data_IF_426029353470
#
_entry.id   IF_426029353470
#
_cell.length_a   1.000
_cell.length_b   1.000
_cell.length_c   1.000
_cell.angle_alpha   90.00
_cell.angle_beta   90.00
_cell.angle_gamma   90.00
#
_symmetry.space_group_name_H-M   'P 1'
#
loop_
_entity.id
_entity.type
_entity.pdbx_description
1 polymer ?
#
# COMPACT_ATOMS: atom_id res chain seq x y z
N UNK A 1 -47.44 -63.02 35.57
CA UNK A 1 -47.46 -61.99 34.39
C UNK A 1 -47.37 -60.48 33.83
N UNK A 2 -47.71 -60.31 34.97
CA UNK A 2 -47.76 -58.79 35.39
C UNK A 2 -46.68 -57.41 35.32
N UNK A 3 -45.89 -58.14 36.13
CA UNK A 3 -44.75 -57.20 36.69
C UNK A 3 -43.68 -57.35 35.16
N UNK A 4 -43.57 -58.47 34.46
CA UNK A 4 -42.65 -58.39 32.72
C UNK A 4 -43.03 -57.23 32.01
N UNK A 5 -44.38 -57.06 32.07
CA UNK A 5 -45.13 -56.13 31.06
C UNK A 5 -44.73 -54.51 31.47
N UNK A 6 -45.16 -54.38 32.94
CA UNK A 6 -44.43 -53.27 33.59
C UNK A 6 -42.99 -52.76 33.45
N UNK A 7 -42.03 -53.52 33.58
CA UNK A 7 -40.61 -53.43 33.14
C UNK A 7 -40.48 -53.24 31.91
N UNK A 8 -40.89 -53.97 30.76
CA UNK A 8 -40.74 -53.26 29.24
C UNK A 8 -40.80 -51.92 29.14
N UNK A 9 -41.93 -51.92 29.72
CA UNK A 9 -42.90 -50.38 29.24
C UNK A 9 -42.14 -49.41 29.82
N UNK A 10 -41.05 -49.53 30.78
CA UNK A 10 -40.35 -48.58 31.60
C UNK A 10 -39.31 -48.78 30.68
N UNK A 11 -38.54 -49.57 30.17
CA UNK A 11 -37.32 -49.64 29.44
C UNK A 11 -37.34 -49.55 28.28
N UNK A 12 -38.67 -49.34 27.18
CA UNK A 12 -39.05 -48.23 26.35
C UNK A 12 -39.39 -46.96 26.31
N UNK A 13 -40.11 -46.42 27.63
CA UNK A 13 -39.93 -45.21 27.77
C UNK A 13 -38.90 -44.43 28.19
N UNK A 14 -37.88 -45.12 28.69
CA UNK A 14 -36.47 -45.09 28.92
C UNK A 14 -35.28 -44.70 27.79
N UNK A 15 -35.37 -45.90 26.74
CA UNK A 15 -35.15 -45.99 25.79
C UNK A 15 -35.68 -44.19 24.61
N UNK A 16 -36.93 -44.34 24.90
CA UNK A 16 -36.88 -42.97 24.16
C UNK A 16 -36.83 -41.59 24.30
N UNK A 17 -36.55 -41.87 25.50
CA UNK A 17 -35.90 -40.49 26.59
C UNK A 17 -34.33 -39.92 25.86
N UNK A 18 -34.14 -41.41 26.58
CA UNK A 18 -32.28 -41.30 26.00
C UNK A 18 -32.00 -41.18 24.33
N UNK A 19 -32.73 -41.78 23.33
CA UNK A 19 -32.73 -41.47 22.05
C UNK A 19 -33.46 -39.83 21.96
N UNK A 20 -34.18 -39.87 22.44
CA UNK A 20 -34.73 -38.23 22.24
C UNK A 20 -33.19 -36.71 22.45
N UNK A 21 -32.67 -37.71 23.65
CA UNK A 21 -31.47 -36.50 24.11
C UNK A 21 -30.44 -37.00 23.24
N UNK A 22 -30.56 -37.71 22.81
CA UNK A 22 -28.95 -37.96 21.88
C UNK A 22 -29.30 -37.41 20.70
N UNK A 23 -30.20 -37.41 20.18
CA UNK A 23 -31.06 -37.04 18.62
C UNK A 23 -31.03 -35.31 18.66
N UNK A 24 -31.09 -34.66 19.84
CA UNK A 24 -30.81 -33.23 20.29
C UNK A 24 -29.53 -32.72 20.47
N UNK A 25 -29.15 -33.79 20.91
CA UNK A 25 -26.94 -33.15 20.96
C UNK A 25 -26.51 -33.49 19.66
N UNK A 26 -27.18 -34.81 18.73
CA UNK A 26 -26.55 -34.54 17.28
C UNK A 26 -26.82 -33.26 16.60
N UNK A 27 -28.17 -33.47 16.58
CA UNK A 27 -28.50 -32.12 15.96
C UNK A 27 -27.94 -30.85 16.14
N UNK A 28 -27.89 -30.69 17.37
CA UNK A 28 -27.30 -29.80 18.34
C UNK A 28 -25.12 -29.76 17.70
N UNK A 29 -24.83 -30.85 18.30
CA UNK A 29 -23.67 -30.99 16.95
C UNK A 29 -23.83 -30.99 15.42
N UNK A 30 -24.32 -30.75 14.87
CA UNK A 30 -24.04 -30.96 13.52
C UNK A 30 -24.55 -29.43 13.06
N UNK A 31 -25.75 -28.60 14.06
CA UNK A 31 -25.63 -27.19 13.87
C UNK A 31 -24.47 -26.51 14.04
N UNK A 32 -23.88 -26.84 14.85
CA UNK A 32 -22.80 -26.09 15.85
C UNK A 32 -21.59 -26.31 14.63
N UNK A 33 -21.75 -27.65 13.62
CA UNK A 33 -20.54 -28.19 13.05
C UNK A 33 -21.13 -27.42 11.78
N UNK A 34 -22.22 -27.28 11.05
CA UNK A 34 -22.41 -26.40 10.06
C UNK A 34 -22.52 -24.74 10.53
N UNK A 35 -22.43 -24.60 11.35
CA UNK A 35 -22.02 -22.89 11.88
C UNK A 35 -20.46 -22.75 12.03
N UNK A 36 -19.70 -23.61 12.66
CA UNK A 36 -18.28 -23.86 12.48
C UNK A 36 -18.06 -23.81 10.96
N UNK A 37 -18.57 -24.68 10.29
CA UNK A 37 -18.30 -25.08 8.90
C UNK A 37 -18.26 -23.74 7.51
N UNK A 38 -19.63 -22.89 8.08
CA UNK A 38 -19.78 -21.50 7.43
C UNK A 38 -18.61 -20.47 7.32
N UNK A 39 -17.53 -20.86 7.68
CA UNK A 39 -16.12 -20.17 7.44
C UNK A 39 -16.11 -20.58 6.08
N UNK A 40 -16.54 -19.32 5.62
CA UNK A 40 -16.56 -19.87 3.92
C UNK A 40 -14.94 -21.03 3.36
N UNK A 41 -15.48 -21.51 2.91
CA UNK A 41 -14.74 -22.13 1.90
C UNK A 41 -14.01 -21.92 1.22
N UNK A 42 -12.95 -21.26 0.60
CA UNK A 42 -11.96 -21.19 -0.21
C UNK A 42 -11.86 -22.37 -1.76
N UNK A 43 -12.52 -21.98 -3.04
CA UNK A 43 -12.27 -22.88 -3.45
C UNK A 43 -11.18 -23.58 -3.89
N UNK A 44 -10.41 -24.87 -4.19
CA UNK A 44 -9.57 -25.16 -4.26
C UNK A 44 -8.07 -24.62 -5.41
N UNK A 45 -8.92 -24.17 -6.51
CA UNK A 45 -8.56 -23.72 -7.45
C UNK A 45 -7.97 -22.00 -6.92
N UNK A 46 -8.42 -21.58 -6.10
CA UNK A 46 -8.19 -20.30 -5.92
C UNK A 46 -7.28 -20.31 -4.31
N UNK A 47 -7.34 -21.21 -3.93
CA UNK A 47 -5.88 -21.45 -3.09
C UNK A 47 -4.95 -22.03 -3.43
N UNK A 48 -4.75 -22.65 -4.93
CA UNK A 48 -3.95 -23.19 -5.59
C UNK A 48 -3.06 -21.93 -6.26
N UNK A 49 -4.33 -21.07 -6.88
CA UNK A 49 -3.96 -19.99 -7.40
C UNK A 49 -3.10 -18.63 -6.93
N UNK A 50 -2.86 -19.07 -5.29
CA UNK A 50 -2.35 -17.65 -4.41
C UNK A 50 -1.17 -18.17 -4.08
N UNK A 51 -1.29 -20.00 -3.87
CA UNK A 51 0.12 -20.72 -3.78
C UNK A 51 1.03 -20.41 -4.85
N UNK A 52 0.60 -20.34 -6.22
CA UNK A 52 1.49 -19.82 -7.08
C UNK A 52 1.93 -18.55 -7.33
N UNK A 53 0.91 -17.95 -7.14
CA UNK A 53 1.66 -15.96 -6.97
C UNK A 53 2.65 -16.37 -5.92
N UNK A 54 2.34 -16.88 -4.81
CA UNK A 54 3.40 -17.03 -3.64
C UNK A 54 4.74 -17.45 -4.09
N UNK A 55 5.04 -18.28 -4.64
CA UNK A 55 5.63 -19.60 -5.06
C UNK A 55 6.51 -18.21 -6.17
N UNK A 56 6.35 -17.27 -6.93
CA UNK A 56 7.20 -16.62 -7.79
C UNK A 56 7.14 -15.47 -7.07
N UNK A 57 6.85 -14.95 -6.32
CA UNK A 57 7.02 -14.00 -5.31
C UNK A 57 8.50 -14.46 -4.03
N UNK A 58 8.61 -15.36 -3.67
CA UNK A 58 9.38 -16.13 -2.93
C UNK A 58 10.51 -17.30 -3.68
N UNK A 59 10.79 -17.33 -5.21
CA UNK A 59 11.18 -17.77 -5.78
C UNK A 59 11.48 -19.27 -5.83
N UNK A 60 10.68 -19.98 -4.96
CA UNK A 60 9.73 -21.41 -4.75
C UNK A 60 10.01 -22.54 -6.24
N UNK A 61 10.16 -21.62 -7.19
CA UNK A 61 10.30 -22.18 -8.31
C UNK A 61 11.46 -22.48 -9.14
N UNK A 62 12.24 -21.44 -7.98
CA UNK A 62 13.71 -22.06 -8.62
C UNK A 62 14.22 -23.13 -7.45
N UNK A 63 15.07 -24.55 -8.05
CA UNK A 63 16.00 -25.34 -7.35
C UNK A 63 17.07 -25.15 -6.87
N UNK A 64 17.09 -23.92 -6.34
CA UNK A 64 18.90 -23.59 -6.09
C UNK A 64 18.70 -21.90 -4.97
N UNK A 65 18.69 -22.02 -4.09
CA UNK A 65 18.73 -21.61 -3.14
C UNK A 65 19.61 -19.90 -3.09
N UNK A 66 20.69 -20.38 -4.47
CA UNK A 66 21.73 -19.41 -4.55
C UNK A 66 21.18 -18.36 -4.68
N UNK A 67 21.14 -17.15 -3.80
CA UNK A 67 21.14 -15.40 -3.99
C UNK A 67 21.14 -14.75 -5.57
N UNK A 68 22.42 -15.06 -6.18
CA UNK A 68 23.05 -14.70 -7.27
C UNK A 68 21.86 -15.15 -8.48
N UNK A 69 21.12 -16.40 -8.48
CA UNK A 69 19.89 -16.44 -9.12
C UNK A 69 18.61 -15.55 -9.33
N UNK A 70 18.56 -15.72 -8.01
CA UNK A 70 17.05 -15.01 -7.66
C UNK A 70 17.73 -13.21 -8.09
N UNK A 71 18.86 -12.82 -7.97
CA UNK A 71 19.29 -11.34 -8.64
C UNK A 71 18.90 -11.54 -10.04
N UNK A 72 19.66 -12.22 -10.76
CA UNK A 72 19.47 -12.60 -12.12
C UNK A 72 17.84 -12.36 -12.21
N UNK A 73 17.09 -12.70 -11.71
CA UNK A 73 15.73 -13.62 -11.89
C UNK A 73 14.94 -12.02 -11.83
N UNK A 74 15.72 -11.42 -10.84
CA UNK A 74 14.60 -9.75 -10.83
C UNK A 74 15.27 -8.51 -11.62
N UNK A 75 16.93 -9.00 -12.37
CA UNK A 75 17.37 -7.91 -13.13
C UNK A 75 16.74 -7.89 -13.94
N UNK A 76 16.42 -8.88 -14.64
CA UNK A 76 15.92 -9.36 -16.06
C UNK A 76 14.83 -8.19 -16.49
N UNK A 77 13.85 -8.78 -15.62
CA UNK A 77 12.74 -8.00 -16.06
C UNK A 77 12.72 -5.93 -15.89
N UNK A 78 13.60 -5.91 -14.86
CA UNK A 78 13.63 -4.52 -14.49
C UNK A 78 14.70 -4.01 -15.13
N UNK A 79 15.25 -4.19 -16.22
CA UNK A 79 16.67 -3.86 -17.49
C UNK A 79 15.69 -2.63 -17.56
N UNK A 80 14.67 -2.06 -18.25
CA UNK A 80 14.20 -0.88 -18.84
C UNK A 80 14.25 0.07 -17.43
N UNK A 81 14.64 -0.01 -16.29
CA UNK A 81 15.22 0.85 -15.30
C UNK A 81 15.96 1.62 -15.27
N UNK A 82 16.79 0.77 -15.57
CA UNK A 82 18.40 0.96 -15.50
C UNK A 82 18.61 1.61 -16.96
N UNK A 83 17.72 1.36 -17.96
CA UNK A 83 17.97 2.41 -19.21
C UNK A 83 17.42 3.71 -18.80
N UNK A 84 16.62 3.81 -17.97
CA UNK A 84 15.80 5.03 -17.80
C UNK A 84 16.31 5.90 -16.37
N UNK A 85 16.46 5.41 -15.80
CA UNK A 85 17.03 6.13 -14.26
C UNK A 85 18.12 5.93 -14.04
N UNK A 86 18.88 5.45 -14.92
CA UNK A 86 20.53 4.78 -14.99
C UNK A 86 20.96 4.22 -12.69
N UNK A 87 19.66 3.67 -12.37
CA UNK A 87 19.96 2.77 -11.34
C UNK A 87 20.51 1.26 -11.41
N UNK A 88 21.28 1.09 -10.01
CA UNK A 88 21.97 0.06 -9.76
C UNK A 88 21.86 -0.43 -8.02
N UNK A 89 20.82 -0.84 -8.24
CA UNK A 89 20.06 -1.48 -6.71
C UNK A 89 19.65 -2.73 -6.73
N UNK A 90 19.06 -2.82 -5.86
CA UNK A 90 18.23 -4.76 -5.21
C UNK A 90 17.18 -4.85 -6.64
N UNK A 91 16.73 -4.18 -7.10
CA UNK A 91 16.00 -4.10 -8.41
C UNK A 91 16.48 -4.63 -9.28
N UNK A 92 17.32 -4.04 -10.17
CA UNK A 92 18.45 -3.92 -11.46
C UNK A 92 19.65 -4.97 -11.17
N UNK A 93 20.37 -5.19 -10.17
CA UNK A 93 21.59 -5.50 -10.19
C UNK A 93 21.72 -7.02 -10.00
N UNK A 94 22.33 -7.86 -11.01
CA UNK A 94 22.79 -9.37 -10.41
C UNK A 94 24.14 -9.12 -9.63
N UNK A 95 24.72 -7.83 -8.71
CA UNK A 95 25.72 -8.23 -8.45
C UNK A 95 25.52 -7.87 -6.58
N UNK A 96 26.16 -9.28 -6.15
CA UNK A 96 25.77 -9.49 -4.19
C UNK A 96 26.28 -8.32 -3.70
N UNK A 97 27.42 -7.45 -4.17
CA UNK A 97 27.79 -6.80 -3.20
C UNK A 97 27.05 -5.53 -3.18
N UNK A 98 26.66 -5.00 -3.92
CA UNK A 98 25.90 -3.65 -4.47
C UNK A 98 24.25 -4.21 -3.85
N UNK A 99 23.66 -5.38 -3.78
CA UNK A 99 22.39 -5.53 -3.61
C UNK A 99 22.40 -5.81 -2.12
N UNK A 100 23.77 -6.39 -1.38
CA UNK A 100 24.20 -6.13 0.13
C UNK A 100 24.27 -4.59 0.86
N UNK A 101 24.54 -3.90 -0.16
CA UNK A 101 25.03 -2.23 0.41
C UNK A 101 23.83 -1.56 0.11
N UNK A 102 23.03 -2.09 -1.26
CA UNK A 102 21.54 -1.51 -0.89
C UNK A 102 20.83 -1.64 0.25
N UNK A 103 20.65 -3.22 0.78
CA UNK A 103 20.01 -3.57 2.02
C UNK A 103 20.49 -2.53 3.18
N UNK A 104 21.96 -2.52 3.48
CA UNK A 104 22.51 -2.22 4.63
C UNK A 104 21.87 -0.64 5.13
N UNK A 105 22.42 0.19 3.83
CA UNK A 105 21.65 1.78 3.23
C UNK A 105 20.42 1.66 4.16
N UNK A 106 19.42 1.23 3.31
CA UNK A 106 18.08 1.24 3.33
C UNK A 106 17.78 0.90 4.84
N UNK A 107 18.13 -0.35 5.48
CA UNK A 107 18.42 -0.95 6.83
C UNK A 107 18.83 0.34 7.43
N UNK A 108 19.72 0.89 7.29
CA UNK A 108 20.20 2.02 8.52
C UNK A 108 19.09 2.83 8.39
N UNK A 109 19.07 3.54 7.02
CA UNK A 109 17.94 4.52 6.81
C UNK A 109 16.71 4.70 8.15
N UNK A 110 15.99 3.38 7.80
CA UNK A 110 14.73 2.72 8.85
C UNK A 110 15.04 2.50 9.87
N UNK A 111 16.17 1.91 10.28
CA UNK A 111 16.38 1.01 11.70
C UNK A 111 16.65 2.37 12.64
N UNK A 112 16.26 3.46 12.58
CA UNK A 112 16.22 4.89 13.25
C UNK A 112 15.24 5.47 13.70
N UNK A 113 14.18 4.91 12.83
CA UNK A 113 12.74 5.39 13.09
C UNK A 113 11.93 4.37 14.42
N UNK A 114 12.07 5.30 15.40
CA UNK A 114 11.12 4.69 16.31
C UNK A 114 9.95 5.45 16.48
N UNK A 115 9.04 5.04 17.72
CA UNK A 115 7.81 5.96 17.77
C UNK A 115 7.90 7.45 18.07
N UNK A 116 9.49 7.71 18.86
CA UNK A 116 9.55 9.55 19.21
C UNK A 116 9.67 10.24 17.61
N UNK A 117 9.63 9.47 16.31
CA UNK A 117 9.81 9.81 14.95
C UNK A 117 8.73 10.16 14.33
N UNK A 118 7.68 9.58 14.82
CA UNK A 118 6.25 9.53 13.83
C UNK A 118 5.93 11.33 14.12
N UNK A 119 5.81 11.69 15.70
CA UNK A 119 5.50 13.35 15.44
C UNK A 119 6.45 13.96 14.84
N UNK A 120 7.82 13.74 14.20
CA UNK A 120 9.00 14.50 13.60
C UNK A 120 8.58 14.43 12.25
N UNK A 121 7.95 13.31 11.88
CA UNK A 121 7.77 13.01 10.59
C UNK A 121 6.27 13.90 10.46
N UNK A 122 5.88 13.53 11.19
CA UNK A 122 4.43 14.72 10.62
C UNK A 122 4.75 15.90 10.79
N UNK A 123 5.50 16.28 11.58
CA UNK A 123 5.80 17.77 11.22
C UNK A 123 6.02 18.41 9.96
N UNK A 124 7.62 17.46 9.63
CA UNK A 124 7.92 17.80 8.75
C UNK A 124 7.16 17.72 7.13
N UNK A 125 5.79 16.59 6.88
CA UNK A 125 5.46 16.48 5.88
C UNK A 125 4.11 17.25 6.03
N UNK A 126 3.62 17.96 7.57
CA UNK A 126 2.63 19.13 7.56
C UNK A 126 3.60 20.60 6.82
N UNK A 127 4.61 20.35 7.45
CA UNK A 127 5.47 22.02 6.59
C UNK A 127 5.95 21.99 5.47
N UNK A 128 6.16 20.70 4.73
CA UNK A 128 6.53 20.41 3.39
C UNK A 128 4.85 20.30 2.91
N UNK A 129 3.94 20.46 2.74
CA UNK A 129 2.33 19.98 2.37
C UNK A 129 1.91 22.11 2.17
N UNK A 130 2.56 22.59 3.99
CA UNK A 130 2.24 24.19 3.95
C UNK A 130 3.36 25.23 2.76
N UNK A 131 3.82 24.64 2.66
CA UNK A 131 5.21 25.94 1.82
C UNK A 131 4.86 24.85 -0.04
N UNK A 132 4.34 23.65 0.07
CA UNK A 132 3.45 23.47 -1.32
C UNK A 132 2.54 24.52 -1.46
N UNK A 133 1.69 24.36 -0.93
CA UNK A 133 0.14 25.07 -0.58
C UNK A 133 0.36 26.45 -1.25
N UNK A 134 1.30 27.19 -0.42
CA UNK A 134 1.80 28.24 -0.68
C UNK A 134 1.87 29.00 -2.10
N UNK A 135 2.18 27.72 -2.69
CA UNK A 135 2.61 28.18 -4.12
C UNK A 135 1.23 28.39 -5.15
N UNK A 136 -0.01 27.76 -4.42
CA UNK A 136 -1.13 27.91 -5.15
C UNK A 136 -1.91 28.82 -4.41
N UNK A 137 -1.56 29.53 -3.46
CA UNK A 137 -2.32 31.03 -2.82
C UNK A 137 -3.54 31.41 -3.66
N UNK A 138 -3.38 31.57 -5.01
CA UNK A 138 -4.05 32.15 -5.79
C UNK A 138 -5.02 31.21 -6.74
N UNK A 139 -4.85 30.02 -6.76
CA UNK A 139 -6.09 28.65 -7.27
C UNK A 139 -6.58 27.81 -5.70
N UNK A 140 -6.70 28.46 -5.37
CA UNK A 140 -7.28 27.57 -4.13
C UNK A 140 -8.50 26.88 -4.21
N UNK A 141 -9.58 26.91 -5.46
CA UNK A 141 -10.66 27.11 -5.50
C UNK A 141 -10.36 25.41 -6.69
N UNK A 142 -9.12 25.42 -7.11
CA UNK A 142 -8.48 24.31 -8.04
C UNK A 142 -7.50 23.81 -7.36
N UNK A 143 -6.90 23.08 -6.82
CA UNK A 143 -5.71 22.65 -6.53
C UNK A 143 -5.34 21.04 -6.72
N UNK A 144 -4.08 20.80 -7.26
CA UNK A 144 -4.06 19.56 -8.40
C UNK A 144 -3.64 18.23 -7.80
N UNK A 145 -4.47 17.24 -7.33
CA UNK A 145 -4.29 16.73 -6.30
C UNK A 145 -3.01 15.24 -6.47
N UNK A 146 -2.46 15.18 -8.03
CA UNK A 146 -1.80 14.60 -8.08
C UNK A 146 -0.12 15.01 -8.01
N UNK A 147 -0.02 16.28 -8.33
CA UNK A 147 1.15 17.34 -8.19
C UNK A 147 1.09 17.40 -7.01
N UNK A 148 0.60 17.83 -6.49
CA UNK A 148 0.53 18.10 -4.50
C UNK A 148 0.99 17.11 -3.71
N UNK A 149 0.54 15.71 -4.50
CA UNK A 149 0.41 14.84 -3.39
C UNK A 149 2.02 14.10 -3.51
N UNK A 150 2.43 14.29 -4.92
CA UNK A 150 4.06 14.02 -5.60
C UNK A 150 4.77 14.82 -5.10
N UNK A 151 4.78 16.22 -4.71
CA UNK A 151 5.84 17.05 -3.99
C UNK A 151 6.06 16.37 -2.66
N UNK A 152 4.57 16.94 -2.05
CA UNK A 152 4.75 16.17 -0.45
C UNK A 152 5.68 14.97 0.16
N UNK A 153 5.12 13.97 -0.91
CA UNK A 153 5.87 12.54 -0.89
C UNK A 153 7.25 12.46 -1.47
N UNK A 154 7.82 13.40 -2.13
CA UNK A 154 9.18 13.66 -2.53
C UNK A 154 9.84 13.99 -1.36
N UNK A 155 9.80 15.52 -1.16
CA UNK A 155 10.16 16.22 0.19
C UNK A 155 10.19 14.76 1.22
N UNK A 156 9.20 14.71 1.79
CA UNK A 156 9.19 13.85 2.89
C UNK A 156 10.11 12.52 2.71
N UNK A 157 10.20 12.30 1.29
CA UNK A 157 11.53 10.72 1.21
C UNK A 157 12.90 11.44 1.24
N UNK A 158 12.85 13.15 0.80
CA UNK A 158 14.23 13.58 0.81
C UNK A 158 14.62 13.48 2.52
N UNK A 159 13.64 14.26 3.43
CA UNK A 159 13.57 13.92 4.88
C UNK A 159 14.02 12.84 5.39
N UNK A 160 13.71 11.72 5.06
CA UNK A 160 13.41 10.47 5.97
C UNK A 160 14.66 10.03 5.16
N UNK A 161 15.40 10.05 4.21
CA UNK A 161 16.44 9.27 3.68
C UNK A 161 17.73 9.82 3.61
N UNK A 162 17.67 11.21 3.61
CA UNK A 162 18.83 11.98 2.80
C UNK A 162 18.99 13.27 4.14
N UNK A 163 18.01 13.34 5.33
CA UNK A 163 18.50 14.18 6.69
C UNK A 163 17.98 15.52 5.96
N UNK A 164 17.44 15.63 5.01
CA UNK A 164 17.18 17.33 4.15
C UNK A 164 16.31 17.90 5.18
N UNK A 165 16.93 19.07 5.05
CA UNK A 165 15.82 20.43 5.83
C UNK A 165 15.27 21.25 4.29
N UNK A 166 13.96 20.62 5.11
CA UNK A 166 12.96 21.03 3.77
C UNK A 166 12.55 22.06 3.18
N UNK A 167 12.73 23.01 4.37
CA UNK A 167 12.46 24.59 4.02
C UNK A 167 13.99 25.60 3.53
N UNK A 168 14.83 24.21 3.45
CA UNK A 168 15.97 24.73 2.34
C UNK A 168 16.03 24.37 0.81
N UNK A 169 15.33 23.76 0.94
CA UNK A 169 14.73 22.94 -0.72
C UNK A 169 14.10 24.07 -1.39
N UNK A 170 14.90 23.99 -2.97
CA UNK A 170 13.62 24.91 -3.80
C UNK A 170 12.79 24.21 -4.14
N UNK A 171 11.50 24.40 -4.24
CA UNK A 171 10.24 23.44 -4.71
C UNK A 171 10.00 23.92 -6.10
N UNK A 172 10.50 24.34 -6.75
CA UNK A 172 10.88 24.71 -8.16
C UNK A 172 11.75 23.40 -8.67
N UNK A 173 13.21 22.94 -7.89
CA UNK A 173 13.77 21.81 -8.09
C UNK A 173 12.69 20.55 -7.54
N UNK A 174 11.75 20.54 -6.84
CA UNK A 174 10.97 19.47 -6.56
C UNK A 174 10.04 19.17 -7.64
N UNK A 175 9.99 20.38 -8.09
CA UNK A 175 8.34 20.03 -8.95
C UNK A 175 9.27 19.64 -10.41
N UNK A 176 10.44 20.17 -10.74
CA UNK A 176 10.96 19.63 -12.02
C UNK A 176 11.18 18.36 -12.11
N UNK A 177 12.04 17.95 -10.69
CA UNK A 177 12.48 16.25 -10.37
C UNK A 177 10.79 15.19 -10.20
N UNK A 178 9.90 15.65 -9.94
CA UNK A 178 8.36 14.84 -9.62
C UNK A 178 8.34 14.80 -11.18
N UNK A 179 8.06 16.22 -12.06
CA UNK A 179 7.72 15.65 -13.27
C UNK A 179 8.55 14.80 -13.96
N UNK A 180 10.12 14.69 -13.84
CA UNK A 180 11.23 14.16 -14.50
C UNK A 180 10.88 12.65 -14.52
N UNK A 181 10.45 12.43 -13.13
CA UNK A 181 10.29 11.12 -12.68
C UNK A 181 9.09 10.40 -13.58
N UNK A 182 7.55 11.34 -13.46
CA UNK A 182 7.03 10.86 -13.95
C UNK A 182 6.63 10.52 -15.30
N UNK A 183 7.54 11.35 -16.22
CA UNK A 183 7.02 11.36 -17.28
C UNK A 183 8.35 10.36 -18.30
N UNK A 184 9.32 10.23 -17.76
CA UNK A 184 10.26 9.28 -17.83
C UNK A 184 9.63 7.88 -17.66
N UNK A 185 9.49 7.68 -16.32
CA UNK A 185 8.26 6.53 -16.29
C UNK A 185 7.26 6.30 -17.06
N UNK A 186 6.42 7.28 -17.71
CA UNK A 186 5.12 6.92 -18.55
C UNK A 186 5.95 6.56 -19.74
N UNK A 187 7.02 6.94 -20.33
CA UNK A 187 7.70 6.77 -21.31
C UNK A 187 8.52 5.45 -21.74
N UNK A 188 9.05 5.12 -20.10
CA UNK A 188 9.63 3.94 -20.37
C UNK A 188 9.04 2.82 -21.09
N UNK A 189 7.83 2.79 -20.49
CA UNK A 189 6.92 1.70 -21.86
C UNK A 189 6.23 1.36 -22.76
N UNK A 190 7.08 2.57 -23.47
CA UNK A 190 7.18 3.00 -24.90
C UNK A 190 8.16 3.09 -25.96
N UNK A 191 9.59 3.40 -25.10
CA UNK A 191 10.46 3.37 -26.14
C UNK A 191 10.59 4.43 -27.41
N UNK A 192 9.84 5.40 -27.38
CA UNK A 192 9.52 5.90 -28.08
C UNK A 192 10.66 7.00 -28.49
N UNK A 193 10.97 7.81 -27.49
CA UNK A 193 11.38 9.04 -27.67
C UNK A 193 12.64 9.56 -26.69
N UNK A 194 13.82 8.65 -26.98
CA UNK A 194 14.99 8.60 -26.16
C UNK A 194 15.97 10.01 -25.92
N UNK A 195 15.12 11.39 -27.15
CA UNK A 195 15.90 12.17 -26.53
C UNK A 195 15.39 13.06 -25.46
N UNK A 196 13.86 13.10 -25.34
CA UNK A 196 13.33 13.33 -24.44
C UNK A 196 13.76 12.56 -22.90
N UNK A 197 13.98 11.40 -23.50
CA UNK A 197 14.33 10.49 -21.69
C UNK A 197 15.71 11.00 -21.39
N UNK A 198 16.69 11.67 -22.41
CA UNK A 198 17.98 12.25 -21.53
C UNK A 198 18.07 13.55 -21.54
N UNK A 199 17.01 14.14 -22.05
CA UNK A 199 16.53 15.43 -21.45
C UNK A 199 16.25 15.59 -20.05
N UNK A 200 14.77 15.16 -19.63
CA UNK A 200 14.40 14.33 -18.68
C UNK A 200 15.75 13.90 -17.39
N UNK A 201 16.13 13.04 -17.39
CA UNK A 201 17.17 12.70 -17.22
C UNK A 201 18.17 13.71 -16.83
N UNK A 202 18.45 15.04 -17.77
CA UNK A 202 19.47 15.72 -16.95
C UNK A 202 18.82 16.98 -16.37
N UNK A 203 17.69 17.49 -16.54
CA UNK A 203 16.87 18.49 -15.55
C UNK A 203 16.76 17.78 -14.26
N UNK A 204 16.63 16.38 -14.49
CA UNK A 204 16.51 15.58 -13.20
C UNK A 204 17.76 15.52 -12.05
N UNK A 205 18.72 15.05 -12.69
CA UNK A 205 19.96 15.15 -11.92
C UNK A 205 20.71 16.87 -11.95
N UNK A 206 20.13 17.70 -12.63
CA UNK A 206 20.63 18.86 -11.71
C UNK A 206 19.59 19.37 -10.85
N UNK A 207 18.84 18.91 -10.50
CA UNK A 207 17.48 19.23 -9.68
C UNK A 207 18.05 18.71 -8.65
N UNK A 208 18.84 17.04 -8.59
CA UNK A 208 18.92 16.54 -7.63
C UNK A 208 20.67 17.11 -7.60
N UNK A 209 21.08 17.27 -7.49
CA UNK A 209 22.41 18.09 -7.55
C UNK A 209 22.75 19.14 -6.46
N UNK A 210 21.83 20.03 -7.11
CA UNK A 210 21.00 21.16 -5.98
C UNK A 210 20.59 20.84 -4.95
N UNK A 211 19.96 20.04 -4.66
CA UNK A 211 18.60 19.43 -3.37
C UNK A 211 19.71 18.79 -2.58
N UNK A 212 20.67 17.76 -3.13
CA UNK A 212 21.43 17.05 -2.86
C UNK A 212 23.11 16.87 -2.79
N UNK A 213 23.73 17.86 -2.85
CA UNK A 213 25.34 17.93 -2.99
C UNK A 213 25.91 17.11 -3.03
N UNK A 214 25.81 16.55 -1.46
CA UNK A 214 26.54 15.77 -0.91
C UNK A 214 26.57 14.07 -1.26
N UNK A 215 25.20 13.90 -1.87
CA UNK A 215 25.24 12.51 -2.68
C UNK A 215 25.98 12.86 -4.02
N UNK A 216 26.63 14.14 -4.62
CA UNK A 216 27.33 14.08 -5.66
C UNK A 216 29.08 14.26 -5.62
N UNK A 217 29.69 13.96 -6.25
CA UNK A 217 29.51 13.37 -7.77
C UNK A 217 29.38 11.95 -7.14
N UNK A 218 28.26 11.09 -8.11
CA UNK A 218 28.26 9.57 -8.07
C UNK A 218 27.98 8.85 -9.23
N UNK A 219 28.33 7.58 -8.68
CA UNK A 219 28.18 6.35 -9.61
C UNK A 219 26.60 6.01 -9.68
N UNK A 220 26.35 4.83 -10.83
CA UNK A 220 25.45 4.07 -10.65
C UNK A 220 25.05 3.80 -9.37
N UNK A 221 25.49 3.13 -9.05
CA UNK A 221 25.50 2.57 -7.72
C UNK A 221 25.25 2.88 -6.41
N UNK A 222 26.04 4.76 -6.06
CA UNK A 222 25.58 5.15 -5.36
C UNK A 222 24.61 6.52 -5.83
N UNK A 223 24.02 6.41 -6.93
CA UNK A 223 23.17 7.47 -7.28
C UNK A 223 21.88 7.50 -6.53
N UNK A 224 21.52 8.93 -5.96
CA UNK A 224 20.26 8.73 -5.07
C UNK A 224 19.14 8.62 -5.56
N UNK A 225 18.64 8.39 -6.64
CA UNK A 225 17.85 7.37 -7.34
C UNK A 225 17.44 5.78 -7.14
N UNK A 226 18.77 5.57 -6.64
CA UNK A 226 18.86 4.15 -6.02
C UNK A 226 17.74 4.13 -4.95
N UNK A 227 18.10 5.03 -3.94
CA UNK A 227 16.87 5.22 -2.66
C UNK A 227 15.75 5.77 -2.80
N UNK A 228 15.22 7.02 -3.71
CA UNK A 228 14.54 8.01 -4.43
C UNK A 228 13.30 7.20 -4.79
N UNK A 229 13.75 6.64 -6.29
CA UNK A 229 12.90 5.54 -7.53
C UNK A 229 11.65 4.89 -6.22
N UNK A 230 12.39 3.97 -5.65
CA UNK A 230 11.88 2.75 -4.80
C UNK A 230 10.78 3.27 -3.62
N UNK A 231 11.37 4.48 -3.16
CA UNK A 231 10.43 4.86 -1.48
C UNK A 231 9.63 6.14 -2.06
N UNK A 232 9.92 6.74 -3.13
CA UNK A 232 9.01 7.99 -3.37
C UNK A 232 8.02 7.37 -4.41
N UNK A 233 8.28 6.62 -5.54
CA UNK A 233 7.37 6.14 -6.39
C UNK A 233 6.19 5.79 -6.26
N UNK A 234 6.49 4.37 -5.36
CA UNK A 234 5.48 3.41 -4.79
C UNK A 234 4.53 4.49 -3.55
N UNK A 235 4.90 5.29 -2.99
CA UNK A 235 4.45 5.87 -1.64
C UNK A 235 3.56 6.68 -2.49
N UNK A 236 3.62 7.45 -3.08
CA UNK A 236 2.82 8.69 -3.42
C UNK A 236 1.24 8.54 -3.92
N UNK A 237 1.46 7.43 -5.17
CA UNK A 237 -0.16 7.09 -5.35
C UNK A 237 -0.96 6.33 -4.47
N UNK A 238 -0.59 5.60 -3.32
CA UNK A 238 -0.83 5.18 -2.50
C UNK A 238 -1.48 6.03 -1.13
N UNK A 239 -1.01 7.02 -1.08
CA UNK A 239 -1.10 8.14 -0.25
C UNK A 239 -2.30 8.68 -0.92
N UNK A 240 -2.21 9.27 -1.86
CA UNK A 240 -3.47 9.49 -2.93
C UNK A 240 -4.55 9.30 -3.25
N UNK A 241 -4.71 7.83 -3.29
CA UNK A 241 -5.50 6.40 -4.05
C UNK A 241 -6.34 6.20 -1.94
N UNK A 242 -5.53 6.19 -1.21
CA UNK A 242 -6.06 6.09 0.22
C UNK A 242 -6.74 7.02 0.51
N UNK A 243 -6.26 8.36 0.65
CA UNK A 243 -6.98 9.68 1.27
C UNK A 243 -8.08 9.85 0.37
N UNK A 244 -8.48 9.56 -0.95
CA UNK A 244 -9.20 9.88 -1.52
C UNK A 244 -10.58 8.78 -1.45
N UNK A 245 -9.88 7.52 -1.09
CA UNK A 245 -10.86 6.15 -0.74
C UNK A 245 -11.37 6.83 0.62
N UNK A 246 -10.78 7.31 1.38
CA UNK A 246 -10.73 7.28 2.84
C UNK A 246 -11.79 8.48 2.99
N UNK A 247 -11.62 9.60 2.26
CA UNK A 247 -12.20 10.88 2.61
C UNK A 247 -13.06 11.81 1.53
N UNK A 248 -13.69 11.28 0.26
CA UNK A 248 -14.21 11.51 -0.50
C UNK A 248 -15.32 9.97 -1.26
N UNK A 249 -15.13 8.88 -1.28
CA UNK A 249 -15.67 7.37 -1.66
C UNK A 249 -16.76 7.27 -0.86
N UNK A 250 -18.07 6.43 -1.14
CA UNK A 250 -18.96 5.88 -0.56
C UNK A 250 -18.17 4.96 0.17
N UNK A 251 -18.67 4.85 1.74
CA UNK A 251 -17.68 4.40 2.59
C UNK A 251 -19.20 4.27 3.81
N UNK A 252 -19.63 3.52 4.53
CA UNK A 252 -19.76 3.33 5.40
C UNK A 252 -19.65 4.44 6.72
N UNK A 253 -20.90 4.44 7.47
CA UNK A 253 -20.77 5.46 8.63
C UNK A 253 -19.84 5.13 9.22
N UNK A 254 -19.94 3.75 9.79
CA UNK A 254 -18.49 3.67 11.05
C UNK A 254 -17.04 3.67 10.51
N UNK A 255 -16.73 3.64 9.23
CA UNK A 255 -15.55 4.11 8.32
C UNK A 255 -15.28 5.64 8.32
N UNK A 256 -16.36 5.96 8.21
CA UNK A 256 -16.58 7.42 8.08
C UNK A 256 -15.63 7.98 9.90
N UNK A 257 -16.52 7.39 10.37
CA UNK A 257 -16.08 7.78 11.95
C UNK A 257 -14.83 7.46 12.39
N UNK A 258 -14.39 6.12 11.72
CA UNK A 258 -12.91 5.43 12.44
C UNK A 258 -12.02 6.84 11.52
N UNK A 259 -12.71 7.36 10.71
CA UNK A 259 -11.39 8.16 9.82
C UNK A 259 -11.35 9.44 10.44
N UNK A 260 -12.42 9.75 10.86
CA UNK A 260 -12.57 11.02 11.73
C UNK A 260 -11.62 11.19 13.19
N UNK A 261 -11.86 9.75 14.10
CA UNK A 261 -10.84 9.40 14.92
C UNK A 261 -9.46 9.27 14.57
N UNK A 262 -8.86 9.02 13.31
CA UNK A 262 -7.63 8.62 13.16
C UNK A 262 -6.77 9.96 12.68
N UNK A 263 -7.81 11.03 12.04
CA UNK A 263 -7.38 11.96 11.51
C UNK A 263 -6.81 12.86 12.65
N UNK A 264 -7.96 12.94 14.16
CA UNK A 264 -7.66 13.69 15.19
C UNK A 264 -6.56 13.17 15.68
N UNK A 265 -6.43 11.49 16.09
CA UNK A 265 -5.22 11.15 16.60
C UNK A 265 -3.68 11.03 16.21
N UNK A 266 -3.81 11.13 15.10
CA UNK A 266 -2.61 11.04 14.25
C UNK A 266 -1.19 12.32 14.24
N UNK A 267 -0.76 12.57 14.87
CA UNK A 267 0.51 11.30 14.99
C UNK A 267 0.54 10.51 16.33
N UNK A 268 0.07 11.76 17.52
CA UNK A 268 0.14 11.10 18.75
C UNK A 268 -0.09 9.54 19.37
N UNK A 269 -1.33 8.98 18.41
CA UNK A 269 -1.23 7.68 18.48
C UNK A 269 -0.21 6.44 18.57
N UNK A 270 1.07 7.08 17.86
CA UNK A 270 2.16 6.41 17.21
C UNK A 270 3.00 6.40 18.53
N UNK A 271 2.98 7.17 19.83
CA UNK A 271 3.69 7.43 20.51
C UNK A 271 3.99 6.70 21.52
N UNK A 272 4.90 5.99 22.02
CA UNK A 272 4.84 4.87 23.40
C UNK A 272 4.24 5.60 24.65
N UNK A 273 3.35 3.93 24.92
CA UNK A 273 2.42 4.02 26.02
C UNK A 273 1.07 4.80 25.72
N UNK A 274 0.64 5.39 24.66
CA UNK A 274 -1.10 5.43 24.09
C UNK A 274 -1.41 4.02 23.77
N UNK A 275 -3.10 4.09 24.34
CA UNK A 275 -3.45 2.51 24.14
C UNK A 275 -3.97 2.38 22.23
N UNK A 276 -4.03 1.08 22.22
CA UNK A 276 -3.76 0.76 20.68
C UNK A 276 -4.75 0.86 19.65
N UNK A 277 -5.97 1.44 20.33
CA UNK A 277 -6.94 1.53 19.49
C UNK A 277 -6.82 2.24 17.88
N UNK A 278 -7.05 3.70 18.37
CA UNK A 278 -6.48 4.33 16.84
C UNK A 278 -5.31 3.85 16.20
N UNK A 279 -4.44 3.79 16.80
CA UNK A 279 -3.07 3.06 15.82
C UNK A 279 -3.24 2.18 15.14
N UNK A 280 -4.29 1.22 15.67
CA UNK A 280 -4.59 0.10 14.91
C UNK A 280 -5.59 0.45 13.77
N UNK A 281 -6.62 1.45 13.96
CA UNK A 281 -7.59 1.92 13.30
C UNK A 281 -6.47 2.41 11.79
N UNK A 282 -5.85 3.48 12.37
CA UNK A 282 -4.97 4.06 11.36
C UNK A 282 -3.57 2.87 10.51
N UNK A 283 -3.63 2.12 11.38
CA UNK A 283 -2.56 1.14 10.79
C UNK A 283 -3.84 0.25 9.51
N UNK A 284 -4.79 -0.36 9.83
CA UNK A 284 -6.24 -0.44 9.04
C UNK A 284 -6.20 -0.01 7.53
N UNK A 285 -6.41 1.28 8.29
CA UNK A 285 -6.16 2.18 6.61
C UNK A 285 -5.50 1.86 6.10
N UNK A 286 -4.47 2.41 6.27
CA UNK A 286 -3.05 2.19 5.49
C UNK A 286 -3.28 0.58 4.91
N UNK A 287 -3.46 -0.59 5.65
CA UNK A 287 -3.12 -1.80 5.03
C UNK A 287 -4.51 -1.75 3.85
N UNK A 288 -5.98 -1.30 4.25
CA UNK A 288 -6.51 -1.54 3.03
C UNK A 288 -6.37 -0.50 1.69
N UNK A 289 -5.56 0.55 2.52
CA UNK A 289 -4.90 1.61 0.99
C UNK A 289 -4.18 -0.13 -0.22
N UNK A 290 -3.14 -0.40 0.84
CA UNK A 290 -2.75 -0.97 0.25
C UNK A 290 -2.75 -2.54 -0.81
N UNK A 291 -3.65 -3.14 -0.17
CA UNK A 291 -4.65 -4.06 -0.45
C UNK A 291 -5.35 -3.54 -2.21
N UNK A 292 -6.06 -2.26 -1.91
CA UNK A 292 -6.87 -2.08 -3.29
C UNK A 292 -6.05 -1.22 -4.07
N UNK A 293 -5.08 -0.73 -3.60
CA UNK A 293 -4.19 0.02 -4.85
C UNK A 293 -2.43 -0.48 -4.48
N UNK A 294 -2.00 -1.64 -4.74
CA UNK A 294 -1.12 -2.44 -4.41
C UNK A 294 0.16 -1.47 -5.36
N UNK A 295 0.98 -1.03 -4.98
CA UNK A 295 2.27 -0.17 -5.94
C UNK A 295 2.40 -1.02 -6.72
N UNK A 296 3.13 -2.38 -6.02
CA UNK A 296 3.38 -3.41 -7.49
C UNK A 296 2.29 -4.13 -7.64
N UNK A 297 1.95 -3.92 -8.66
CA UNK A 297 0.55 -4.52 -9.19
C UNK A 297 0.77 -6.29 -9.74
N UNK A 298 2.10 -6.15 -10.16
CA UNK A 298 2.09 -7.47 -10.63
C UNK A 298 4.08 -7.77 -10.64
N UNK A 299 4.18 -8.77 -9.82
CA UNK A 299 5.72 -9.28 -9.63
C UNK A 299 6.25 -10.13 -10.62
N UNK A 300 7.35 -10.02 -11.70
CA UNK A 300 7.74 -10.55 -12.77
C UNK A 300 9.30 -10.94 -12.34
N UNK A 301 9.56 -12.26 -13.21
CA UNK A 301 10.68 -13.02 -12.56
C UNK A 301 11.19 -13.16 -14.15
N UNK A 302 12.23 -13.76 -14.40
CA UNK A 302 12.74 -14.23 -16.13
C UNK A 302 14.08 -14.95 -16.15
N UNK A 303 14.55 -15.57 -16.68
CA UNK A 303 15.93 -15.91 -16.99
C UNK A 303 16.11 -15.45 -18.12
N UNK A 304 17.64 -15.71 -18.27
CA UNK A 304 18.21 -15.27 -19.69
C UNK A 304 17.19 -16.38 -20.98
N UNK A 305 17.09 -17.36 -21.27
CA UNK A 305 16.37 -18.45 -21.86
C UNK A 305 15.00 -18.74 -21.12
N UNK A 306 14.58 -18.52 -20.16
CA UNK A 306 13.31 -19.14 -19.89
C UNK A 306 12.23 -18.03 -19.84
N UNK A 307 10.91 -18.85 -19.85
CA UNK A 307 9.77 -18.13 -19.77
C UNK A 307 10.02 -17.14 -18.37
N UNK A 308 9.12 -16.21 -18.69
CA UNK A 308 8.76 -15.01 -17.36
C UNK A 308 7.57 -15.67 -17.01
N UNK A 309 8.09 -15.69 -15.76
CA UNK A 309 7.24 -16.01 -14.56
C UNK A 309 6.48 -14.28 -13.96
N UNK A 310 5.29 -14.66 -13.45
CA UNK A 310 4.28 -13.14 -12.81
C UNK A 310 3.49 -13.69 -11.86
N UNK A 311 4.11 -12.97 -11.11
CA UNK A 311 2.65 -13.11 -9.95
C UNK A 311 1.43 -11.91 -9.52
N UNK A 312 0.45 -11.91 -9.51
CA UNK A 312 -0.68 -10.85 -9.82
C UNK A 312 -0.86 -10.66 -8.13
N UNK A 313 -0.42 -9.85 -8.09
CA UNK A 313 -0.65 -8.95 -6.67
C UNK A 313 -2.07 -8.52 -6.13
N UNK A 314 -2.56 -7.92 -7.38
CA UNK A 314 -3.62 -6.73 -7.50
C UNK A 314 -5.02 -8.14 -7.63
N UNK A 315 -4.69 -8.81 -8.28
CA UNK A 315 -6.11 -9.98 -8.23
C UNK A 315 -5.69 -10.68 -7.37
N UNK A 316 -4.80 -11.02 -6.53
CA UNK A 316 -4.96 -11.90 -4.92
C UNK A 316 -5.46 -11.03 -4.45
N UNK A 317 -5.27 -9.43 -4.00
CA UNK A 317 -5.99 -8.22 -3.39
C UNK A 317 -7.17 -8.18 -3.34
N UNK A 318 -7.96 -8.85 -4.57
CA UNK A 318 -9.04 -8.48 -5.20
C UNK A 318 -10.48 -9.71 -5.47
N UNK A 319 -9.63 -10.87 -5.01
CA UNK A 319 -10.67 -12.17 -5.73
C UNK A 319 -11.71 -11.97 -4.79
N UNK A 320 -12.88 -12.09 -5.16
CA UNK A 320 -13.97 -12.12 -4.41
C UNK A 320 -14.17 -13.32 -3.62
N UNK A 321 -13.74 -14.30 -4.03
CA UNK A 321 -13.56 -15.65 -2.99
C UNK A 321 -12.91 -15.65 -1.65
N UNK A 322 -12.05 -14.62 -1.57
CA UNK A 322 -10.84 -14.15 -0.79
C UNK A 322 -11.59 -13.34 0.14
N UNK A 323 -11.85 -11.87 -0.34
CA UNK A 323 -12.22 -10.86 -0.08
C UNK A 323 -13.64 -10.30 -0.73
N UNK A 324 -14.73 -10.09 0.71
CA UNK A 324 -15.92 -10.05 0.65
C UNK A 324 -16.27 -8.69 -0.11
N UNK A 325 -16.74 -8.16 -1.33
CA UNK A 325 -17.24 -6.92 -1.75
C UNK A 325 -15.40 -6.77 -1.87
N UNK A 326 -14.39 -6.77 -2.73
CA UNK A 326 -13.46 -6.91 -3.15
C UNK A 326 -12.76 -5.30 -3.94
N UNK A 327 -13.76 -4.38 -3.84
CA UNK A 327 -13.66 -3.13 -4.92
C UNK A 327 -14.05 -2.42 -3.41
N UNK A 328 -14.51 -2.69 -2.50
CA UNK A 328 -15.46 -1.78 -1.68
C UNK A 328 -13.77 -1.34 -0.74
N UNK A 329 -13.41 -0.04 -0.06
CA UNK A 329 -12.31 0.11 0.96
C UNK A 329 -13.44 0.24 2.16
N UNK A 330 -12.93 -0.69 2.79
CA UNK A 330 -13.31 -1.48 4.08
C UNK A 330 -12.27 -1.98 5.31
N UNK A 331 -11.73 -0.99 5.90
CA UNK A 331 -10.64 -1.15 6.71
C UNK A 331 -11.08 -2.33 7.90
N UNK A 332 -12.21 -2.23 8.03
CA UNK A 332 -12.64 -2.89 9.12
C UNK A 332 -12.43 -4.59 8.66
N UNK A 333 -11.89 -4.85 7.84
CA UNK A 333 -11.40 -6.12 6.93
C UNK A 333 -10.03 -7.14 8.08
N UNK A 334 -9.31 -5.57 8.64
CA UNK A 334 -8.30 -5.85 9.33
C UNK A 334 -8.31 -5.91 10.80
N UNK A 335 -9.30 -5.68 11.26
CA UNK A 335 -9.64 -6.52 12.81
C UNK A 335 -9.47 -7.61 13.17
N UNK A 336 -9.18 -8.06 14.03
CA UNK A 336 -9.40 -9.11 14.98
C UNK A 336 -10.57 -9.73 14.74
N UNK A 337 -10.10 -11.25 13.98
CA UNK A 337 -11.63 -11.91 13.77
C UNK A 337 -11.90 -11.77 12.53
N UNK A 338 -11.80 -10.90 11.90
CA UNK A 338 -12.08 -10.37 10.36
C UNK A 338 -11.19 -10.55 9.53
N UNK A 339 -9.95 -10.41 9.83
CA UNK A 339 -8.40 -11.18 8.92
C UNK A 339 -8.48 -12.21 9.01
N UNK A 340 -8.88 -13.07 8.03
CA UNK A 340 -8.80 -15.02 8.03
C UNK A 340 -7.62 -14.80 7.70
N UNK A 341 -7.08 -15.91 7.98
CA UNK A 341 -5.72 -16.86 7.58
C UNK A 341 -5.59 -16.77 5.66
N UNK A 342 -6.68 -16.86 5.06
CA UNK A 342 -6.52 -16.79 3.74
C UNK A 342 -6.52 -15.25 3.38
N UNK A 343 -7.06 -14.12 3.81
CA UNK A 343 -6.95 -13.04 3.07
C UNK A 343 -5.21 -12.31 3.93
N UNK A 344 -4.52 -12.96 5.14
CA UNK A 344 -3.38 -13.12 5.28
C UNK A 344 -2.49 -13.87 4.34
N UNK A 345 -2.77 -14.63 3.83
CA UNK A 345 -2.10 -15.73 2.28
C UNK A 345 -1.94 -14.88 1.45
N UNK A 346 -3.37 -14.42 0.78
CA UNK A 346 -3.35 -13.70 -0.56
C UNK A 346 -2.65 -11.83 -0.28
N UNK A 347 -2.87 -11.60 1.10
CA UNK A 347 -1.90 -10.16 1.34
C UNK A 347 -0.38 -9.79 1.20
N UNK A 348 0.10 -9.79 -0.16
CA UNK A 348 1.07 -9.66 -0.69
C UNK A 348 1.64 -8.18 -0.85
N UNK A 349 1.36 -7.05 -0.39
CA UNK A 349 1.42 -5.92 -0.69
C UNK A 349 2.97 -5.35 -0.48
N UNK A 350 3.99 -5.98 -0.42
CA UNK A 350 5.45 -5.63 -0.26
C UNK A 350 6.12 -6.92 -0.39
N UNK A 351 5.79 -8.04 -0.90
CA UNK A 351 5.95 -9.43 -1.28
C UNK A 351 6.48 -10.05 -0.15
N UNK A 352 7.05 -11.64 -0.60
CA UNK A 352 7.24 -11.90 0.82
C UNK A 352 8.76 -12.64 1.00
N UNK A 353 9.41 -13.02 2.27
CA UNK A 353 10.59 -13.51 2.49
C UNK A 353 10.74 -14.38 1.23
N UNK A 354 12.05 -14.35 0.32
CA UNK A 354 13.65 -13.78 0.92
C UNK A 354 13.67 -12.38 1.02
N UNK A 355 12.72 -11.91 -0.53
CA UNK A 355 13.04 -10.68 -1.03
C UNK A 355 11.69 -9.84 -0.48
N UNK A 356 11.32 -9.58 0.89
CA UNK A 356 10.20 -8.78 1.42
C UNK A 356 10.82 -7.60 1.44
N UNK A 357 9.89 -6.49 1.10
CA UNK A 357 10.33 -4.92 1.21
C UNK A 357 10.80 -4.58 2.66
N UNK A 358 12.30 -3.78 2.73
CA UNK A 358 12.71 -3.61 4.09
C UNK A 358 11.81 -2.80 4.58
N UNK A 359 10.99 -1.91 4.10
CA UNK A 359 10.19 -1.05 4.51
C UNK A 359 8.98 -1.52 5.01
N UNK A 360 8.51 -2.63 4.87
CA UNK A 360 7.03 -3.10 5.14
C UNK A 360 6.38 -3.45 6.33
N UNK A 361 7.53 -3.49 7.43
CA UNK A 361 6.80 -3.58 9.12
C UNK A 361 6.77 -2.62 10.01
N UNK A 362 7.38 -1.57 9.46
CA UNK A 362 6.82 -0.45 10.25
C UNK A 362 6.77 0.35 9.44
N UNK A 363 8.21 1.50 9.00
CA UNK A 363 8.19 2.64 8.11
C UNK A 363 6.89 3.22 6.88
N UNK A 364 6.63 2.09 5.88
CA UNK A 364 5.71 1.98 5.13
C UNK A 364 4.57 2.22 5.70
N UNK A 365 3.59 1.76 5.98
CA UNK A 365 2.03 2.06 6.35
C UNK A 365 1.92 3.07 7.17
N UNK A 366 3.31 3.73 8.04
CA UNK A 366 3.36 4.40 9.36
C UNK A 366 3.12 5.83 7.82
N UNK A 367 4.07 5.48 7.50
CA UNK A 367 4.16 7.22 6.34
C UNK A 367 3.35 7.38 5.71
N UNK A 368 2.59 5.90 4.94
CA UNK A 368 1.24 6.46 3.91
C UNK A 368 0.29 7.02 4.87
N UNK A 369 -0.29 6.32 6.56
CA UNK A 369 -1.25 6.89 7.07
C UNK A 369 -1.12 8.40 7.90
N UNK A 370 -0.11 8.41 7.67
CA UNK A 370 0.97 9.86 8.02
C UNK A 370 0.38 10.77 7.40
N UNK A 371 0.98 10.62 6.14
CA UNK A 371 0.97 11.47 4.71
C UNK A 371 -0.55 11.53 4.18
N UNK A 372 -1.46 10.44 4.30
CA UNK A 372 -2.92 10.49 4.11
C UNK A 372 -3.40 11.70 5.52
N UNK A 373 -3.27 11.57 6.63
CA UNK A 373 -3.85 12.39 7.72
C UNK A 373 -3.61 14.06 7.48
N UNK A 374 -2.00 13.86 7.07
CA UNK A 374 -1.76 15.49 6.73
C UNK A 374 -1.89 16.26 5.51
N UNK A 375 -2.46 15.06 4.53
CA UNK A 375 -3.50 15.78 3.31
C UNK A 375 -4.88 15.79 3.60
N UNK A 376 -5.82 14.87 4.47
CA UNK A 376 -7.10 15.22 5.59
C UNK A 376 -7.03 16.43 6.45
N UNK A 377 -6.16 16.60 6.57
CA UNK A 377 -6.47 18.32 8.03
C UNK A 377 -6.20 19.15 7.15
N UNK A 378 -5.05 19.08 6.13
CA UNK A 378 -5.12 20.37 5.54
C UNK A 378 -5.92 21.12 4.02
N UNK A 379 -6.23 19.73 3.55
CA UNK A 379 -7.51 20.03 2.28
C UNK A 379 -8.72 19.82 2.58
N UNK A 380 -8.90 18.94 4.04
CA UNK A 380 -10.16 18.35 4.08
C UNK A 380 -10.60 17.72 3.54
N UNK A 381 -12.01 16.70 3.52
CA UNK A 381 -12.95 15.87 3.42
C UNK A 381 -14.22 16.21 3.19
N UNK A 382 -14.91 15.02 2.31
CA UNK A 382 -16.33 15.67 2.18
C UNK A 382 -17.09 16.43 3.36
N UNK A 383 -17.08 15.37 4.55
CA UNK A 383 -17.51 15.77 5.94
C UNK A 383 -17.50 17.05 6.02
N UNK A 384 -16.28 17.90 5.96
CA UNK A 384 -15.48 19.20 6.09
C UNK A 384 -15.95 19.91 5.04
N UNK A 385 -16.92 19.62 3.81
CA UNK A 385 -17.15 19.98 2.80
C UNK A 385 -16.11 20.29 1.47
N UNK A 386 -14.86 19.62 1.54
CA UNK A 386 -14.23 20.08 0.65
C UNK A 386 -14.84 18.97 -0.68
N UNK A 387 -14.57 19.18 -1.93
CA UNK A 387 -14.97 18.45 -3.41
C UNK A 387 -13.46 18.01 -3.85
N UNK A 388 -13.82 16.97 -4.72
CA UNK A 388 -12.64 16.76 -5.40
C UNK A 388 -13.50 16.00 -7.24
N UNK A 389 -13.27 17.06 -8.02
CA UNK A 389 -13.38 16.70 -9.41
C UNK A 389 -12.29 15.77 -9.94
N UNK A 390 -12.85 14.65 -10.45
CA UNK A 390 -12.04 13.82 -11.26
C UNK A 390 -12.22 14.00 -12.62
N UNK A 391 -12.25 14.72 -13.37
CA UNK A 391 -13.04 15.00 -14.79
C UNK A 391 -13.43 13.82 -15.52
N UNK A 392 -14.22 13.09 -14.90
CA UNK A 392 -14.63 11.78 -15.23
C UNK A 392 -16.52 11.59 -14.66
N UNK A 393 -17.06 11.71 -16.00
CA UNK A 393 -18.24 11.61 -15.50
C UNK A 393 -18.89 10.74 -14.83
N UNK A 394 -18.14 9.15 -14.56
CA UNK A 394 -18.96 7.78 -13.83
C UNK A 394 -18.16 8.60 -12.03
N UNK A 395 -16.85 8.62 -11.73
CA UNK A 395 -16.43 8.98 -10.86
C UNK A 395 -16.98 10.00 -9.81
N UNK A 396 -17.55 11.15 -11.03
CA UNK A 396 -18.12 12.36 -10.58
C UNK A 396 -19.26 12.09 -9.82
N UNK A 397 -20.28 11.13 -10.43
CA UNK A 397 -21.46 10.79 -10.55
C UNK A 397 -21.48 9.59 -9.12
N UNK A 398 -20.94 8.97 -9.50
CA UNK A 398 -21.03 7.09 -8.92
C UNK A 398 -19.55 7.13 -7.75
N UNK A 399 -20.13 7.71 -6.62
CA UNK A 399 -19.01 7.58 -5.20
C UNK A 399 -18.26 6.04 -4.69
N UNK A 400 -19.37 5.29 -5.51
CA UNK A 400 -19.13 3.81 -5.09
C UNK A 400 -18.28 2.99 -6.31
N UNK A 401 -18.07 3.72 -7.08
CA UNK A 401 -16.74 3.24 -8.38
C UNK A 401 -15.31 3.12 -7.78
N UNK A 402 -14.80 1.97 -8.47
CA UNK A 402 -13.58 2.00 -8.19
C UNK A 402 -12.75 2.48 -8.79
N UNK A 403 -11.16 3.67 -8.04
CA UNK A 403 -10.69 4.45 -8.50
C UNK A 403 -9.69 3.91 -9.33
N UNK A 404 -9.44 4.34 -10.39
CA UNK A 404 -8.59 4.26 -11.71
C UNK A 404 -6.72 4.22 -10.82
N UNK A 405 -6.45 2.80 -11.07
CA UNK A 405 -5.19 3.44 -10.43
C UNK A 405 -3.96 2.90 -11.41
N UNK A 406 -3.74 3.34 -12.86
CA UNK A 406 -2.84 3.77 -13.66
C UNK A 406 -2.37 5.23 -13.45
N UNK A 407 -1.68 5.33 -14.65
CA UNK A 407 -0.44 6.67 -13.51
C UNK A 407 -1.39 7.92 -14.40
N UNK A 408 -1.62 7.79 -14.94
CA UNK A 408 -2.15 9.16 -15.96
C UNK A 408 -3.50 9.44 -15.26
N UNK A 409 -4.15 8.18 -14.44
CA UNK A 409 -5.80 8.41 -14.48
C UNK A 409 -5.95 9.63 -13.17
N UNK A 410 -4.91 9.86 -12.73
CA UNK A 410 -5.31 11.15 -11.75
C UNK A 410 -4.70 12.58 -11.69
N UNK A 411 -3.91 12.94 -12.85
CA UNK A 411 -3.34 13.63 -13.34
C UNK A 411 -3.94 15.09 -13.37
N UNK A 412 -5.39 15.11 -13.68
CA UNK A 412 -6.36 15.72 -13.81
C UNK A 412 -7.59 15.84 -12.22
N UNK A 413 -7.46 15.68 -11.78
CA UNK A 413 -7.74 15.42 -10.62
C UNK A 413 -7.56 16.90 -9.61
N UNK A 414 -8.84 17.66 -9.10
CA UNK A 414 -8.82 18.89 -8.15
C UNK A 414 -9.79 18.71 -7.31
N UNK A 415 -8.74 19.35 -6.19
CA UNK A 415 -9.75 20.04 -5.20
C UNK A 415 -9.87 20.74 -4.99
N UNK A 416 -11.72 21.37 -4.56
CA UNK A 416 -12.03 22.41 -4.10
C UNK A 416 -12.21 22.54 -2.10
N UNK A 417 -11.09 22.82 -2.05
CA UNK A 417 -11.68 23.56 -0.49
C UNK A 417 -12.70 24.09 -0.15
N UNK A 418 -13.54 24.06 1.15
CA UNK A 418 -14.78 24.63 1.59
C UNK A 418 -13.96 26.11 2.02
N UNK A 419 -15.15 26.98 1.12
CA UNK A 419 -14.73 28.35 1.19
C UNK A 419 -15.38 28.74 2.75
N UNK A 420 -13.96 29.18 3.36
CA UNK A 420 -14.36 29.98 4.84
C UNK A 420 -14.99 31.07 4.64
N UNK A 421 -15.17 31.78 3.54
CA UNK A 421 -16.22 33.01 3.14
C UNK A 421 -17.68 32.68 3.58
N UNK A 422 -17.78 32.74 4.57
CA UNK A 422 -19.56 32.57 5.23
C UNK A 422 -18.90 33.13 6.67
#
# INVERSE_FOLDING_TARGET
MGLYCSIFTTIKLAFAAWFLVWLSRLIYSLMVYSFIWEGAYIPLETSQFIEDQRRVANFDFLDDSKLQNRLIARAIPNQRLVKVFGIDNSFTTTNINTHRRFYRNVGRALHGKRAEDWPRFFTAASTALNLILAQFAGARDSLPLAVLTRELVFLTTLYSFFEVNIENVSLHDVRVATNAINDMWVHSKTIAQPDILQERQRELNAALLRMLPNEFPCSAATHPMNIILPAYETMWRIVLLTFISAGFRDVDQETADQFREVIQGVPECFEDGNSDNVAAMAMNFSKEGLRLYPPTKRIYRAFLDGPQMIADIQKCHRDPDIWPNPEQFRPSRFLPGEFTADMERAYLPFSIKPHKCPAADKFAPHAIIILVVVLAKSLGTLESGATVRFRNDTLDRDRSALLPSGRLDTEDWTLQMKDTSV
#
